data_IF_077075270389
#
_entry.id   IF_077075270389
#
_cell.length_a   1.000
_cell.length_b   1.000
_cell.length_c   1.000
_cell.angle_alpha   90.00
_cell.angle_beta   90.00
_cell.angle_gamma   90.00
#
_symmetry.space_group_name_H-M   'P 1'
#
loop_
_entity.id
_entity.type
_entity.pdbx_description
1 polymer ?
#
# COMPACT_ATOMS: atom_id res chain seq x y z
N UNK A 1 7.99 53.77 -44.89
CA UNK A 1 6.95 53.60 -44.98
C UNK A 1 6.58 52.23 -43.99
N UNK A 2 6.27 52.47 -42.59
CA UNK A 2 5.11 52.52 -41.92
C UNK A 2 5.03 50.52 -41.79
N UNK A 3 4.80 50.35 -40.41
CA UNK A 3 4.93 50.56 -38.95
C UNK A 3 5.43 49.95 -38.04
N UNK A 4 5.64 49.62 -36.76
CA UNK A 4 4.97 50.30 -35.56
C UNK A 4 4.32 49.19 -35.18
N UNK A 5 5.05 48.65 -34.12
CA UNK A 5 4.38 47.59 -32.94
C UNK A 5 5.29 47.85 -31.67
N UNK A 6 5.78 48.67 -30.75
CA UNK A 6 6.29 48.79 -30.00
C UNK A 6 5.68 47.99 -28.98
N UNK A 7 6.22 46.74 -28.34
CA UNK A 7 5.39 46.41 -26.86
C UNK A 7 5.82 47.03 -25.97
N UNK A 8 4.89 47.41 -25.53
CA UNK A 8 4.55 48.29 -23.90
C UNK A 8 5.03 47.26 -22.62
N UNK A 9 5.81 47.07 -21.96
CA UNK A 9 5.51 46.20 -20.43
C UNK A 9 4.54 47.56 -19.99
N UNK A 10 3.77 45.96 -19.45
CA UNK A 10 2.73 46.79 -17.99
C UNK A 10 3.24 46.28 -16.55
N UNK A 11 3.36 47.33 -16.04
CA UNK A 11 3.13 48.08 -14.92
C UNK A 11 3.61 46.43 -13.43
N UNK A 12 4.90 46.99 -12.97
CA UNK A 12 5.24 46.45 -11.96
C UNK A 12 4.43 47.25 -10.61
N UNK A 13 3.40 47.09 -10.23
CA UNK A 13 2.59 46.97 -8.55
C UNK A 13 1.28 46.64 -8.39
N UNK A 14 1.50 46.51 -7.36
CA UNK A 14 0.24 46.30 -6.50
C UNK A 14 -0.41 44.54 -5.93
N UNK A 15 1.21 43.96 -5.18
CA UNK A 15 0.36 42.88 -4.36
C UNK A 15 1.20 42.88 -3.15
N UNK A 16 1.21 43.90 -2.28
CA UNK A 16 1.86 44.26 -1.46
C UNK A 16 0.79 45.10 -0.33
N UNK A 17 -0.32 44.10 0.06
CA UNK A 17 -0.63 44.95 1.21
C UNK A 17 -2.27 43.88 1.43
N UNK A 18 -2.08 43.45 2.50
CA UNK A 18 -2.95 42.90 3.67
C UNK A 18 -3.05 41.68 4.41
N UNK A 19 -2.10 41.37 5.41
CA UNK A 19 -2.44 40.61 6.77
C UNK A 19 -2.60 41.36 7.63
N UNK A 20 -2.96 42.44 7.63
CA UNK A 20 -3.31 42.51 9.13
C UNK A 20 -4.59 41.89 9.79
N UNK A 21 -4.26 40.94 10.27
CA UNK A 21 -5.26 40.30 11.10
C UNK A 21 -6.39 41.68 11.70
N UNK A 22 -7.56 41.50 11.84
CA UNK A 22 -8.52 41.90 12.44
C UNK A 22 -7.78 41.54 14.29
N UNK A 23 -7.93 41.98 15.17
CA UNK A 23 -8.07 42.11 16.54
C UNK A 23 -8.86 41.26 16.86
N UNK A 24 -8.68 39.83 17.96
CA UNK A 24 -9.77 38.98 18.45
C UNK A 24 -11.09 39.46 19.04
N UNK A 25 -12.19 39.14 18.15
CA UNK A 25 -13.85 38.90 18.87
C UNK A 25 -13.76 37.84 19.08
N UNK A 26 -14.18 37.66 20.37
CA UNK A 26 -14.17 35.92 20.97
C UNK A 26 -15.48 35.44 20.37
N UNK A 27 -15.69 34.62 19.18
CA UNK A 27 -16.06 33.53 19.01
C UNK A 27 -15.81 32.46 19.90
N UNK A 28 -16.87 32.49 20.67
CA UNK A 28 -16.91 31.29 21.84
C UNK A 28 -17.24 30.08 21.13
N UNK A 29 -16.57 28.74 21.50
CA UNK A 29 -16.67 27.58 20.28
C UNK A 29 -17.86 26.61 19.99
N UNK A 30 -18.31 27.18 19.80
CA UNK A 30 -19.13 26.66 18.40
C UNK A 30 -18.80 25.33 17.88
N UNK A 31 -18.56 24.26 18.27
CA UNK A 31 -18.32 22.92 17.69
C UNK A 31 -18.93 22.89 16.40
N UNK A 32 -18.53 22.43 15.32
CA UNK A 32 -19.01 22.57 13.69
C UNK A 32 -20.08 21.49 13.90
N UNK A 33 -21.21 21.21 13.57
CA UNK A 33 -22.19 20.31 13.49
C UNK A 33 -22.09 18.95 12.68
N UNK A 34 -20.98 19.05 11.99
CA UNK A 34 -20.77 17.98 11.09
C UNK A 34 -19.54 17.34 11.99
N UNK A 35 -18.52 17.67 13.14
CA UNK A 35 -17.72 17.40 13.80
C UNK A 35 -18.11 16.37 13.99
N UNK A 36 -18.78 16.13 15.30
CA UNK A 36 -19.63 14.81 15.59
C UNK A 36 -20.25 13.65 15.16
N UNK A 37 -20.72 14.10 13.43
CA UNK A 37 -20.71 13.17 12.66
C UNK A 37 -19.52 12.33 12.14
N UNK A 38 -18.56 13.70 11.89
CA UNK A 38 -17.20 12.61 11.40
C UNK A 38 -16.79 11.50 12.45
N UNK A 39 -16.70 12.17 13.40
CA UNK A 39 -16.08 11.43 14.61
C UNK A 39 -16.70 10.44 14.65
N UNK A 40 -18.05 10.46 15.36
CA UNK A 40 -19.00 9.13 14.96
C UNK A 40 -18.92 8.13 13.74
N UNK A 41 -18.98 8.73 12.47
CA UNK A 41 -18.52 7.87 11.43
C UNK A 41 -17.31 7.06 11.23
N UNK A 42 -16.21 7.63 11.94
CA UNK A 42 -14.76 7.23 11.57
C UNK A 42 -14.97 6.53 12.93
N UNK A 43 -15.58 6.38 14.15
CA UNK A 43 -15.74 5.18 14.96
C UNK A 43 -16.31 4.56 14.94
N UNK A 44 -17.40 4.38 14.04
CA UNK A 44 -18.25 3.33 13.27
C UNK A 44 -17.23 2.26 11.98
N UNK A 45 -16.73 3.20 11.00
CA UNK A 45 -15.73 2.50 10.24
C UNK A 45 -14.58 1.67 11.33
N UNK A 46 -14.15 2.13 12.46
CA UNK A 46 -13.35 0.94 13.29
C UNK A 46 -14.01 -0.03 13.80
N UNK A 47 -15.02 -0.19 14.07
CA UNK A 47 -16.09 -1.11 14.88
C UNK A 47 -16.41 -2.07 13.70
N UNK A 48 -16.50 -1.44 12.79
CA UNK A 48 -16.77 -2.13 11.81
C UNK A 48 -15.57 -3.32 11.22
N UNK A 49 -14.45 -2.56 10.99
CA UNK A 49 -12.80 -3.08 10.60
C UNK A 49 -12.84 -4.20 11.72
N UNK A 50 -12.57 -3.77 13.30
CA UNK A 50 -12.47 -4.25 14.28
C UNK A 50 -13.48 -5.62 14.33
N UNK A 51 -14.66 -5.45 13.85
CA UNK A 51 -15.37 -7.07 14.02
C UNK A 51 -14.96 -7.87 12.92
N UNK A 52 -14.69 -7.41 11.64
CA UNK A 52 -14.24 -8.07 10.27
C UNK A 52 -13.17 -8.77 10.90
N UNK A 53 -11.81 -8.05 11.31
CA UNK A 53 -11.02 -8.27 11.92
C UNK A 53 -10.97 -10.09 12.82
N UNK A 54 -11.82 -9.64 13.75
CA UNK A 54 -12.20 -10.71 14.79
C UNK A 54 -12.68 -11.98 14.31
N UNK A 55 -13.47 -11.55 13.33
CA UNK A 55 -14.30 -12.94 12.61
C UNK A 55 -13.31 -13.76 11.89
N UNK A 56 -12.54 -13.08 11.08
CA UNK A 56 -11.13 -13.51 9.96
C UNK A 56 -10.84 -14.88 10.07
N UNK A 57 -10.19 -14.94 11.80
CA UNK A 57 -9.86 -16.29 11.84
C UNK A 57 -10.55 -17.14 11.56
N UNK A 58 -11.82 -16.91 12.10
CA UNK A 58 -12.61 -18.27 12.48
C UNK A 58 -13.35 -18.55 10.99
N UNK A 59 -13.86 -17.44 10.08
CA UNK A 59 -13.75 -17.34 8.29
C UNK A 59 -12.45 -18.56 7.75
N UNK A 60 -11.57 -17.37 7.65
CA UNK A 60 -10.09 -18.45 7.32
C UNK A 60 -10.45 -20.13 8.01
N UNK A 61 -10.81 -20.52 8.65
CA UNK A 61 -10.64 -21.90 9.22
C UNK A 61 -12.10 -22.75 8.05
N UNK A 62 -13.06 -21.85 8.27
CA UNK A 62 -13.79 -22.35 7.64
C UNK A 62 -13.55 -22.82 5.85
N UNK A 63 -12.78 -21.65 5.59
CA UNK A 63 -12.60 -21.50 3.98
C UNK A 63 -11.09 -22.74 3.69
N UNK A 64 -10.64 -23.24 4.68
CA UNK A 64 -9.40 -23.61 5.11
C UNK A 64 -9.67 -25.17 5.01
N UNK A 65 -10.97 -25.68 5.56
CA UNK A 65 -11.66 -26.62 5.90
C UNK A 65 -12.06 -27.65 4.65
N UNK A 66 -12.21 -26.83 3.61
CA UNK A 66 -12.25 -27.06 1.92
C UNK A 66 -11.57 -27.59 1.38
N UNK A 67 -11.49 -28.08 0.07
CA UNK A 67 -10.30 -28.41 -0.58
C UNK A 67 -10.26 -27.95 -1.54
N UNK A 68 -8.78 -27.60 -1.41
CA UNK A 68 -7.90 -26.30 -1.84
C UNK A 68 -8.66 -25.61 -3.49
N UNK A 69 -9.41 -26.38 -4.35
CA UNK A 69 -9.98 -26.24 -5.60
C UNK A 69 -11.08 -25.46 -5.21
N UNK A 70 -11.56 -25.89 -4.30
CA UNK A 70 -13.15 -25.11 -3.84
C UNK A 70 -13.08 -23.66 -3.30
N UNK A 71 -11.72 -23.21 -2.57
CA UNK A 71 -11.81 -22.16 -1.69
C UNK A 71 -11.86 -20.75 -2.56
N UNK A 72 -11.11 -20.68 -3.69
CA UNK A 72 -11.84 -19.49 -4.40
C UNK A 72 -12.95 -19.36 -5.12
N UNK A 73 -13.71 -20.53 -5.40
CA UNK A 73 -15.23 -20.60 -5.66
C UNK A 73 -15.82 -20.03 -4.51
N UNK A 74 -15.24 -20.29 -3.29
CA UNK A 74 -16.17 -20.19 -1.89
C UNK A 74 -16.20 -18.62 -2.30
N UNK A 75 -14.90 -18.13 -1.97
CA UNK A 75 -14.74 -16.52 -1.85
C UNK A 75 -15.34 -15.86 -2.65
N UNK A 76 -15.64 -15.73 -4.01
CA UNK A 76 -16.36 -15.36 -5.19
C UNK A 76 -18.31 -15.46 -4.38
N UNK A 77 -18.25 -17.07 -4.61
CA UNK A 77 -19.53 -17.14 -3.69
C UNK A 77 -20.43 -16.83 -2.92
N UNK A 78 -19.65 -16.28 -1.93
CA UNK A 78 -19.97 -16.11 -0.45
C UNK A 78 -19.78 -14.54 -0.24
N UNK A 79 -20.30 -13.79 0.13
CA UNK A 79 -20.10 -12.87 0.70
C UNK A 79 -19.48 -12.26 2.42
N UNK A 80 -20.07 -13.42 3.11
CA UNK A 80 -18.81 -13.57 4.30
C UNK A 80 -17.46 -13.57 4.04
N UNK A 81 -17.15 -13.99 2.81
CA UNK A 81 -15.40 -14.65 2.95
C UNK A 81 -14.92 -13.48 2.07
N UNK A 82 -15.63 -12.25 1.20
CA UNK A 82 -15.13 -10.94 0.99
C UNK A 82 -15.14 -9.95 1.68
N UNK A 83 -14.39 -9.91 3.11
CA UNK A 83 -14.35 -8.65 4.15
C UNK A 83 -12.84 -8.36 4.03
N UNK A 84 -12.15 -7.10 4.78
CA UNK A 84 -11.09 -6.56 5.07
C UNK A 84 -10.30 -7.73 5.87
N UNK A 85 -11.16 -7.93 6.55
CA UNK A 85 -10.50 -8.68 7.86
C UNK A 85 -10.20 -10.00 6.89
N UNK A 86 -10.40 -10.90 6.06
CA UNK A 86 -10.36 -12.17 5.60
C UNK A 86 -9.05 -11.91 4.89
N UNK A 87 -9.24 -11.08 4.15
CA UNK A 87 -7.79 -10.15 3.77
C UNK A 87 -6.52 -10.40 4.11
N UNK A 88 -6.65 -9.16 5.50
CA UNK A 88 -5.28 -9.29 6.11
C UNK A 88 -5.06 -10.37 6.81
N UNK A 89 -5.97 -11.51 7.06
CA UNK A 89 -6.10 -12.89 7.32
C UNK A 89 -5.16 -13.68 7.02
N UNK A 90 -5.28 -13.65 5.86
CA UNK A 90 -4.58 -14.42 4.11
C UNK A 90 -3.03 -13.82 4.39
N UNK A 91 -3.14 -12.54 4.11
CA UNK A 91 -1.81 -11.96 3.71
C UNK A 91 -0.63 -11.74 5.04
N UNK A 92 -1.44 -12.23 6.16
CA UNK A 92 -0.73 -12.17 7.67
C UNK A 92 0.06 -13.42 7.63
N UNK A 93 -1.18 -14.59 6.84
CA UNK A 93 -0.25 -16.05 7.14
C UNK A 93 0.28 -16.28 5.96
N UNK A 94 0.53 -15.62 4.80
CA UNK A 94 1.34 -15.94 3.79
C UNK A 94 2.60 -15.36 4.07
N UNK A 95 2.50 -14.40 4.65
CA UNK A 95 3.66 -14.03 5.22
C UNK A 95 4.57 -14.76 6.30
N UNK A 96 3.85 -15.23 6.83
CA UNK A 96 4.58 -16.31 7.72
C UNK A 96 4.70 -17.53 7.11
N UNK A 97 4.27 -18.22 6.05
CA UNK A 97 4.31 -19.21 5.45
C UNK A 97 6.12 -19.66 4.94
N UNK A 98 5.79 -21.08 4.96
CA UNK A 98 7.67 -21.09 5.07
C UNK A 98 7.95 -21.89 3.09
N UNK A 99 6.44 -22.08 2.65
CA UNK A 99 6.37 -22.95 1.82
C UNK A 99 5.92 -21.91 0.52
N UNK A 100 6.67 -21.91 -0.53
CA UNK A 100 6.16 -20.63 -0.97
C UNK A 100 5.00 -20.57 -2.06
N UNK A 101 4.98 -21.80 -2.40
CA UNK A 101 4.00 -22.06 -3.29
C UNK A 101 2.24 -22.14 -2.54
N UNK A 102 2.22 -22.38 -1.22
CA UNK A 102 1.60 -21.92 -0.14
C UNK A 102 1.26 -21.13 0.23
N UNK A 103 2.44 -20.18 -0.06
CA UNK A 103 2.31 -18.54 0.04
C UNK A 103 1.66 -17.64 -0.84
N UNK A 104 2.15 -17.67 -1.89
CA UNK A 104 1.23 -17.80 -3.16
C UNK A 104 0.05 -17.75 -3.70
N UNK A 105 -0.51 -19.07 -2.70
CA UNK A 105 -2.04 -19.13 -2.84
C UNK A 105 -2.73 -18.44 -2.02
N UNK A 106 -2.44 -18.45 -0.97
CA UNK A 106 -2.83 -17.40 -0.08
C UNK A 106 -3.30 -16.17 -0.33
N UNK A 107 -1.85 -15.27 -0.89
CA UNK A 107 -1.82 -14.26 -1.77
C UNK A 107 -3.16 -13.97 -2.83
N UNK A 108 -3.11 -15.24 -3.58
CA UNK A 108 -4.30 -15.33 -4.82
C UNK A 108 -5.55 -15.64 -4.05
N UNK A 109 -5.80 -16.08 -2.97
CA UNK A 109 -7.14 -16.16 -2.12
C UNK A 109 -7.25 -14.42 -1.42
N UNK A 110 -6.34 -13.94 -1.08
CA UNK A 110 -6.54 -12.52 -0.76
C UNK A 110 -6.79 -11.58 -1.69
N UNK A 111 -6.36 -11.43 -3.20
CA UNK A 111 -6.49 -10.91 -3.89
C UNK A 111 -8.17 -11.32 -4.85
N UNK A 112 -8.76 -12.60 -4.48
CA UNK A 112 -10.30 -13.20 -5.19
C UNK A 112 -11.44 -12.50 -4.06
N UNK A 113 -10.38 -12.22 -2.58
CA UNK A 113 -11.44 -11.87 -1.47
C UNK A 113 -11.69 -10.49 -1.64
N UNK A 114 -10.30 -9.45 -2.06
CA UNK A 114 -10.53 -7.92 -2.49
C UNK A 114 -11.13 -7.31 -3.50
N UNK A 115 -11.23 -8.64 -4.53
CA UNK A 115 -12.32 -8.05 -6.00
C UNK A 115 -13.46 -7.91 -5.25
N UNK A 116 -14.24 -8.53 -4.30
CA UNK A 116 -15.59 -7.60 -4.26
C UNK A 116 -15.94 -6.79 -2.68
N UNK A 117 -14.94 -6.31 -2.95
CA UNK A 117 -14.60 -5.14 -1.85
C UNK A 117 -15.14 -3.68 -1.44
N UNK A 118 -14.50 -3.77 -3.33
CA UNK A 118 -14.82 -2.50 -3.70
C UNK A 118 -16.53 -1.56 -3.53
N UNK A 119 -17.70 -2.85 -3.46
CA UNK A 119 -18.95 -2.38 -2.82
C UNK A 119 -19.14 -1.53 -1.51
N UNK A 120 -17.78 -2.72 -0.75
CA UNK A 120 -18.34 -1.70 1.02
C UNK A 120 -17.18 -1.09 1.40
N UNK A 121 -16.39 -0.87 0.88
CA UNK A 121 -15.15 -0.35 1.28
C UNK A 121 -14.74 0.86 -0.21
N UNK A 122 -14.23 1.88 0.41
CA UNK A 122 -13.85 3.01 -0.48
C UNK A 122 -12.80 2.59 -1.17
N UNK A 123 -12.86 2.84 -2.80
CA UNK A 123 -11.95 2.21 -4.01
C UNK A 123 -10.43 2.51 -3.61
N UNK A 124 -10.08 3.83 -2.77
CA UNK A 124 -8.08 3.62 -2.66
C UNK A 124 -8.09 2.36 -1.99
N UNK A 125 -8.77 2.49 -0.91
CA UNK A 125 -8.18 1.48 0.13
C UNK A 125 -8.14 0.20 -0.21
N UNK A 126 -9.33 -0.32 -1.06
CA UNK A 126 -9.20 -1.65 -1.95
C UNK A 126 -8.09 -1.94 -2.46
N UNK A 127 -7.87 -0.57 -3.57
CA UNK A 127 -6.35 -0.45 -4.55
C UNK A 127 -5.04 -0.72 -3.37
N UNK A 128 -4.68 0.26 -2.02
CA UNK A 128 -3.50 -0.48 -1.41
C UNK A 128 -3.79 -1.95 -1.28
N UNK A 129 -5.26 -2.40 -0.37
CA UNK A 129 -4.95 -3.65 -0.24
C UNK A 129 -4.43 -4.83 -0.92
N UNK A 130 -4.94 -4.67 -2.22
CA UNK A 130 -5.03 -5.44 -4.04
C UNK A 130 -2.98 -5.32 -3.78
N UNK A 131 -2.81 -3.78 -3.97
CA UNK A 131 -1.38 -3.53 -4.26
C UNK A 131 -0.27 -4.96 -3.56
N UNK A 132 -0.65 -5.30 -1.70
CA UNK A 132 0.22 -5.64 -0.72
C UNK A 132 -0.07 -7.33 -1.37
N UNK A 133 -1.53 -7.39 -1.64
CA UNK A 133 -1.87 -9.16 -2.33
C UNK A 133 -1.04 -9.47 -3.55
N UNK A 134 -0.84 -8.35 -4.12
CA UNK A 134 0.14 -8.47 -5.67
C UNK A 134 1.19 -8.90 -5.53
N UNK A 135 2.17 -7.79 -4.12
CA UNK A 135 3.56 -8.02 -4.56
C UNK A 135 3.59 -9.28 -3.42
N UNK A 136 3.11 -9.84 -2.36
CA UNK A 136 3.30 -10.85 -1.82
C UNK A 136 2.75 -12.26 -2.87
N UNK A 137 2.05 -12.55 -3.33
CA UNK A 137 2.07 -13.57 -4.61
C UNK A 137 3.40 -13.11 -5.47
N UNK A 138 4.01 -11.55 -5.78
CA UNK A 138 5.00 -11.66 -6.47
C UNK A 138 5.95 -12.66 -6.11
N UNK A 139 6.67 -12.13 -4.41
CA UNK A 139 7.47 -12.31 -3.57
C UNK A 139 7.45 -13.96 -4.09
N UNK A 140 6.28 -15.00 -3.27
CA UNK A 140 5.81 -15.85 -3.51
C UNK A 140 6.74 -16.12 -4.57
N UNK A 141 6.42 -15.80 -6.43
CA UNK A 141 6.95 -16.41 -7.31
C UNK A 141 8.32 -16.33 -7.32
N UNK A 142 8.80 -15.52 -6.97
CA UNK A 142 10.12 -15.03 -7.12
C UNK A 142 10.65 -16.24 -6.12
N UNK A 143 10.19 -16.37 -5.21
CA UNK A 143 11.02 -18.03 -4.26
C UNK A 143 10.44 -19.31 -4.82
N UNK A 144 9.44 -19.02 -6.00
CA UNK A 144 9.86 -20.47 -6.83
C UNK A 144 10.42 -20.51 -8.01
N UNK A 145 11.03 -19.48 -8.44
CA UNK A 145 12.10 -19.08 -9.58
C UNK A 145 11.31 -18.40 -10.70
N UNK A 146 10.04 -18.07 -10.67
CA UNK A 146 9.40 -17.61 -11.51
C UNK A 146 9.69 -16.30 -11.72
N UNK A 147 11.07 -15.91 -12.02
CA UNK A 147 11.37 -14.10 -12.11
C UNK A 147 9.90 -13.32 -13.30
N UNK A 148 9.58 -13.94 -14.33
CA UNK A 148 8.52 -13.01 -15.20
C UNK A 148 7.12 -13.17 -14.36
N UNK A 149 6.74 -14.11 -13.72
CA UNK A 149 5.36 -13.98 -13.07
C UNK A 149 5.68 -13.06 -11.82
N UNK A 150 6.61 -12.95 -11.36
CA UNK A 150 6.98 -11.86 -10.53
C UNK A 150 7.12 -10.41 -10.96
N UNK A 151 7.29 -10.28 -11.79
CA UNK A 151 7.50 -8.81 -12.26
C UNK A 151 5.89 -8.59 -12.42
N UNK A 152 5.57 -9.37 -13.53
CA UNK A 152 4.22 -8.81 -13.80
C UNK A 152 3.02 -8.56 -12.53
N UNK A 153 3.32 -9.08 -11.15
CA UNK A 153 2.88 -9.18 -9.86
C UNK A 153 3.22 -7.97 -9.66
N UNK A 154 4.50 -7.58 -9.63
CA UNK A 154 5.10 -6.14 -9.05
C UNK A 154 4.40 -5.14 -10.26
N UNK A 155 4.37 -5.10 -11.54
CA UNK A 155 3.82 -4.06 -12.49
C UNK A 155 2.41 -3.61 -12.17
N UNK A 156 1.58 -4.87 -11.84
CA UNK A 156 -0.31 -5.00 -11.47
C UNK A 156 0.20 -4.17 -9.51
N UNK A 157 0.98 -4.35 -8.77
CA UNK A 157 0.73 -4.06 -7.64
C UNK A 157 1.41 -2.28 -7.47
N UNK A 158 2.20 -2.10 -8.70
CA UNK A 158 2.69 -0.41 -8.99
C UNK A 158 1.21 0.21 -9.32
N UNK A 159 0.55 -0.16 -10.22
CA UNK A 159 -0.72 0.39 -11.29
C UNK A 159 -1.93 0.20 -9.72
N UNK A 160 -1.77 -0.54 -8.94
CA UNK A 160 -3.34 -0.48 -7.93
C UNK A 160 -2.24 0.91 -6.91
N UNK A 161 -1.25 0.71 -6.52
CA UNK A 161 -0.70 1.71 -5.70
C UNK A 161 -0.97 3.32 -6.26
N UNK A 162 -0.08 3.57 -7.53
CA UNK A 162 -0.49 4.57 -7.79
C UNK A 162 -2.37 4.89 -8.04
N UNK A 163 -3.05 4.19 -7.87
CA UNK A 163 -4.96 4.67 -7.71
C UNK A 163 -5.24 4.49 -5.92
N UNK A 164 -4.30 3.82 -5.80
CA UNK A 164 -4.55 3.73 -3.95
C UNK A 164 -4.62 4.72 -3.23
N UNK A 165 -4.70 5.10 -1.58
CA UNK A 165 -4.46 6.53 -1.04
C UNK A 165 -3.13 6.91 -0.63
N UNK A 166 -2.45 6.19 -1.61
CA UNK A 166 -0.66 6.95 -0.98
C UNK A 166 -0.16 6.13 -0.04
N UNK A 167 -0.35 5.31 0.27
CA UNK A 167 -0.21 4.46 2.05
C UNK A 167 1.31 4.60 1.87
N UNK A 168 2.22 5.17 2.93
CA UNK A 168 3.78 5.25 2.74
C UNK A 168 4.24 3.58 2.96
N UNK A 169 3.21 2.98 4.12
CA UNK A 169 3.61 1.45 4.33
C UNK A 169 3.17 0.72 3.54
N UNK A 170 2.72 1.03 1.97
CA UNK A 170 2.07 0.57 1.13
C UNK A 170 3.36 0.19 0.07
N UNK A 171 3.59 1.54 -0.22
CA UNK A 171 4.57 1.79 -0.82
C UNK A 171 6.41 1.42 -0.55
N UNK A 172 6.56 1.83 0.55
CA UNK A 172 7.31 0.88 1.31
C UNK A 172 7.67 -0.84 1.38
N UNK A 173 6.73 -1.14 1.25
CA UNK A 173 6.59 -2.60 1.47
C UNK A 173 6.62 -2.82 -0.42
N UNK A 174 6.40 -2.30 -1.03
CA UNK A 174 6.25 -2.21 -2.70
C UNK A 174 7.82 -1.91 -3.37
N UNK A 175 8.51 -0.99 -2.87
CA UNK A 175 10.30 -0.74 -2.75
C UNK A 175 10.41 -1.97 -2.17
N UNK A 176 10.36 -2.58 -1.32
CA UNK A 176 11.35 -4.19 -0.60
C UNK A 176 11.11 -5.24 -1.65
N UNK A 177 9.87 -5.42 -2.22
CA UNK A 177 9.52 -6.45 -2.99
C UNK A 177 10.05 -5.77 -4.33
N UNK A 178 10.05 -4.59 -5.02
CA UNK A 178 10.66 -4.21 -6.07
C UNK A 178 12.23 -4.18 -6.26
N UNK A 179 13.34 -4.55 -4.90
CA UNK A 179 14.36 -4.88 -4.44
C UNK A 179 14.67 -6.05 -5.03
N UNK A 180 13.78 -7.15 -4.12
CA UNK A 180 13.79 -8.36 -4.45
C UNK A 180 14.19 -8.71 -5.69
N UNK A 181 13.07 -8.06 -7.14
CA UNK A 181 13.00 -8.04 -7.98
C UNK A 181 14.34 -7.84 -8.47
N UNK A 182 15.02 -6.95 -8.24
CA UNK A 182 16.02 -6.20 -9.18
C UNK A 182 17.20 -7.28 -8.69
N UNK A 183 17.45 -7.90 -7.14
CA UNK A 183 18.41 -8.55 -6.99
C UNK A 183 18.36 -9.89 -7.31
N UNK A 184 17.38 -10.63 -8.05
CA UNK A 184 16.72 -11.67 -8.65
C UNK A 184 17.19 -11.13 -10.23
N UNK A 185 17.85 -10.39 -10.88
CA UNK A 185 17.92 -9.81 -11.76
C UNK A 185 19.71 -9.77 -11.85
N UNK A 186 19.80 -9.50 -10.67
CA UNK A 186 21.30 -8.86 -10.49
C UNK A 186 21.82 -7.30 -10.13
N UNK A 187 20.90 -6.40 -10.46
CA UNK A 187 20.72 -5.06 -10.74
C UNK A 187 21.29 -4.59 -9.41
N UNK A 188 21.97 -5.01 -8.48
CA UNK A 188 22.23 -5.19 -7.43
C UNK A 188 22.37 -3.64 -6.44
N UNK A 189 22.60 -2.66 -7.29
CA UNK A 189 22.47 -1.62 -7.53
C UNK A 189 21.75 -0.35 -7.27
N UNK A 190 20.79 -1.20 -8.03
CA UNK A 190 19.03 -0.50 -8.03
C UNK A 190 18.57 -0.66 -6.57
N UNK A 191 18.22 -2.30 -6.33
CA UNK A 191 17.73 -3.00 -5.21
C UNK A 191 18.29 -1.65 -3.87
N UNK A 192 19.69 -1.59 -4.09
CA UNK A 192 20.18 -1.21 -3.14
C UNK A 192 19.46 0.70 -2.82
N UNK A 193 19.43 0.92 -4.08
CA UNK A 193 18.49 2.46 -4.16
C UNK A 193 17.26 2.40 -3.48
N UNK A 194 16.57 1.02 -4.01
CA UNK A 194 15.13 0.84 -3.10
C UNK A 194 14.53 1.03 -2.10
N UNK A 195 15.62 -0.06 -1.30
CA UNK A 195 15.90 -0.11 0.01
C UNK A 195 16.44 1.05 1.00
N UNK A 196 16.75 2.09 0.25
CA UNK A 196 17.39 3.23 1.40
C UNK A 196 16.14 3.87 0.72
N UNK A 197 15.29 3.69 -0.26
CA UNK A 197 13.63 4.72 -0.02
C UNK A 197 12.86 3.93 0.74
N UNK A 198 12.72 2.37 0.59
CA UNK A 198 11.97 1.99 1.83
C UNK A 198 12.56 2.45 3.53
N UNK A 199 13.56 2.26 3.68
CA UNK A 199 13.76 2.83 4.58
C UNK A 199 13.23 4.36 5.14
N UNK A 200 13.46 5.31 3.99
CA UNK A 200 12.76 6.29 4.63
C UNK A 200 11.43 6.44 4.50
N UNK A 201 10.71 5.69 3.85
CA UNK A 201 9.39 5.56 4.16
C UNK A 201 9.11 5.03 5.37
N UNK A 202 9.51 3.89 5.85
CA UNK A 202 9.26 3.19 7.30
C UNK A 202 9.68 4.12 8.59
N UNK A 203 10.73 5.20 8.37
CA UNK A 203 10.91 5.85 9.26
C UNK A 203 9.80 6.77 9.07
N UNK A 204 9.24 7.70 8.22
CA UNK A 204 8.15 8.31 8.32
C UNK A 204 6.99 7.97 8.78
N UNK A 205 6.39 6.81 8.75
CA UNK A 205 5.19 5.72 9.56
C UNK A 205 5.47 5.72 10.93
N UNK A 206 6.65 5.48 11.36
CA UNK A 206 7.36 5.19 12.88
C UNK A 206 7.45 3.80 13.18
N UNK A 207 7.59 3.10 11.63
CA UNK A 207 8.16 1.83 11.33
C UNK A 207 9.41 1.13 11.94
N UNK A 208 9.85 1.44 12.86
CA UNK A 208 11.81 1.01 13.39
C UNK A 208 11.87 -0.57 13.02
N UNK A 209 11.28 -1.08 13.15
CA UNK A 209 11.77 -2.69 13.23
C UNK A 209 11.96 -3.20 11.65
N UNK A 210 10.72 -2.42 10.79
CA UNK A 210 10.91 -2.58 9.00
C UNK A 210 12.33 -1.89 8.76
N UNK A 211 11.80 -0.55 8.93
CA UNK A 211 13.31 0.41 8.82
C UNK A 211 14.94 -0.19 9.16
N UNK A 212 14.98 -0.65 10.06
CA UNK A 212 16.42 -1.44 10.43
C UNK A 212 16.30 -2.45 9.87
N UNK A 213 15.45 -3.49 9.11
CA UNK A 213 15.38 -4.69 8.46
C UNK A 213 15.85 -4.04 6.68
N UNK A 214 15.15 -2.99 6.76
CA UNK A 214 15.59 -1.96 5.13
C UNK A 214 16.81 -2.07 5.20
N UNK A 215 17.13 -1.34 5.93
CA UNK A 215 18.79 -0.92 6.20
C UNK A 215 19.90 -1.91 6.20
N UNK A 216 19.66 -2.73 7.34
CA UNK A 216 20.36 -4.25 7.05
C UNK A 216 21.13 -4.78 5.28
N UNK A 217 19.65 -5.23 4.87
CA UNK A 217 19.42 -5.70 3.51
C UNK A 217 20.33 -5.32 2.68
N UNK A 218 19.66 -3.36 2.78
CA UNK A 218 20.86 -2.71 1.47
C UNK A 218 22.35 -2.52 2.60
N UNK A 219 22.33 -2.98 3.04
CA UNK A 219 24.22 -3.20 3.58
C UNK A 219 24.95 -4.31 3.16
N UNK A 220 24.00 -4.97 3.29
CA UNK A 220 24.31 -6.85 2.96
C UNK A 220 25.05 -6.54 1.28
N UNK A 221 24.10 -5.78 0.84
CA UNK A 221 24.05 -5.60 -0.75
C UNK A 221 25.23 -4.98 -1.19
N UNK A 222 25.58 -3.12 -0.49
CA UNK A 222 26.48 -3.02 -0.54
C UNK A 222 27.50 -3.06 -0.38
N UNK A 223 28.38 -4.21 0.43
CA UNK A 223 29.09 -4.79 1.28
C UNK A 223 29.39 -6.24 -0.17
N UNK A 224 28.28 -6.61 -0.76
CA UNK A 224 28.77 -7.61 -1.97
C UNK A 224 29.23 -6.98 -3.34
N UNK A 225 28.52 -5.67 -3.89
CA UNK A 225 29.05 -5.41 -4.49
C UNK A 225 30.53 -4.20 -4.68
N UNK A 226 30.85 -4.35 -3.21
CA UNK A 226 32.21 -4.07 -3.07
C UNK A 226 33.12 -4.83 -3.22
N UNK A 227 33.17 -6.46 -2.83
CA UNK A 227 33.92 -7.55 -3.02
C UNK A 227 33.72 -8.14 -4.59
N UNK A 228 32.89 -7.49 -5.58
CA UNK A 228 33.12 -7.62 -6.58
C UNK A 228 34.01 -6.88 -7.61
N UNK A 229 34.38 -5.73 -7.23
CA UNK A 229 35.99 -4.69 -8.05
C UNK A 229 36.42 -4.90 -7.61
#
# INVERSE_FOLDING_TARGET
>A
MNGGRKITEPGDSALTACLTAPPGDGHGGEAFPWEGQLLASLQQARESLAREREEAPGLCAELFALAPEARAARIRGDARFRTWGVCEELLHRGGREVEAARAGHLAALALAAADGLAEVHQPPLVQDLSARAWAALGTARLRTGNLAGAEEALRAAAFRLETGTGDLLVDATLLEFEAEVCEARGDLREAASLLSQAEVRYREVGESVYCARAGQRRERIRSALNRSR
#
